data_IF_102702466113
#
_entry.id   IF_102702466113
#
_cell.length_a   1.000
_cell.length_b   1.000
_cell.length_c   1.000
_cell.angle_alpha   90.00
_cell.angle_beta   90.00
_cell.angle_gamma   90.00
#
_symmetry.space_group_name_H-M   'P 1'
#
loop_
_entity.id
_entity.type
_entity.pdbx_description
1 polymer ?
#
# COMPACT_ATOMS: atom_id res chain seq x y z
N UNK A 1 -72.04 -10.21 -5.95
CA UNK A 1 -70.92 -10.44 -4.99
C UNK A 1 -70.00 -10.19 -5.66
N UNK A 2 -68.81 -9.43 -4.94
CA UNK A 2 -67.10 -9.47 -5.90
C UNK A 2 -66.43 -9.89 -5.02
N UNK A 3 -65.88 -11.17 -5.09
CA UNK A 3 -64.91 -11.59 -3.99
C UNK A 3 -64.21 -10.85 -4.87
N UNK A 4 -63.12 -10.27 -3.20
CA UNK A 4 -61.77 -9.50 -3.44
C UNK A 4 -61.09 -10.65 -3.53
N UNK A 5 -59.77 -10.82 -4.29
CA UNK A 5 -59.04 -11.61 -4.84
C UNK A 5 -57.97 -10.78 -3.41
N UNK A 6 -58.25 -11.20 -2.17
CA UNK A 6 -56.65 -10.98 -1.10
C UNK A 6 -55.53 -11.46 -2.25
N UNK A 7 -54.12 -10.82 -2.22
CA UNK A 7 -53.52 -10.69 -2.66
C UNK A 7 -52.29 -11.23 -1.93
N UNK A 8 -51.85 -12.36 -1.64
CA UNK A 8 -50.71 -12.71 -0.79
C UNK A 8 -49.85 -11.11 0.09
N UNK A 9 -49.97 -10.99 1.42
CA UNK A 9 -49.10 -9.50 1.10
C UNK A 9 -48.16 -9.47 1.13
N UNK A 10 -47.02 -8.89 0.23
CA UNK A 10 -46.05 -8.42 -0.37
C UNK A 10 -44.78 -9.10 0.69
N UNK A 11 -44.08 -10.01 0.37
CA UNK A 11 -42.50 -10.46 1.06
C UNK A 11 -42.22 -9.25 2.11
N UNK A 12 -42.01 -9.32 2.91
CA UNK A 12 -40.96 -8.28 3.96
C UNK A 12 -39.96 -8.54 3.52
N UNK A 13 -38.89 -7.53 3.78
CA UNK A 13 -37.43 -7.06 3.39
C UNK A 13 -36.79 -6.54 4.45
N UNK A 14 -35.47 -7.32 4.67
CA UNK A 14 -34.33 -7.12 4.91
C UNK A 14 -32.88 -6.42 4.25
N UNK A 15 -32.53 -5.72 4.62
CA UNK A 15 -31.66 -4.57 4.36
C UNK A 15 -30.55 -4.45 5.13
N UNK A 16 -29.54 -5.01 4.84
CA UNK A 16 -28.31 -5.03 5.67
C UNK A 16 -27.34 -3.56 5.03
N UNK A 17 -27.59 -2.83 5.62
CA UNK A 17 -26.70 -1.69 5.31
C UNK A 17 -25.54 -1.69 5.75
N UNK A 18 -24.36 -2.07 4.53
CA UNK A 18 -22.88 -2.13 4.90
C UNK A 18 -22.14 -0.54 5.12
N UNK A 19 -21.40 -0.35 6.18
CA UNK A 19 -20.91 1.02 6.01
C UNK A 19 -19.22 0.80 6.18
N UNK A 20 -18.57 1.65 5.75
CA UNK A 20 -16.90 1.79 5.49
C UNK A 20 -16.23 2.64 6.07
N UNK A 21 -15.18 2.66 7.01
CA UNK A 21 -14.58 3.75 7.97
C UNK A 21 -14.02 4.99 6.80
N UNK A 22 -13.97 3.85 5.86
CA UNK A 22 -12.94 4.58 4.54
C UNK A 22 -13.54 5.85 3.91
N UNK A 23 -14.40 6.07 4.23
CA UNK A 23 -15.73 6.80 4.06
C UNK A 23 -16.24 7.73 5.08
N UNK A 24 -16.00 9.34 5.11
CA UNK A 24 -16.16 9.43 6.78
C UNK A 24 -18.12 9.27 6.78
N UNK A 25 -18.11 9.32 7.89
CA UNK A 25 -19.78 8.90 8.90
C UNK A 25 -20.49 10.52 8.28
N UNK A 26 -21.51 10.02 7.75
CA UNK A 26 -22.67 10.82 7.39
C UNK A 26 -22.53 10.78 5.67
N UNK A 27 -21.63 10.36 5.18
CA UNK A 27 -21.60 10.42 3.58
C UNK A 27 -22.32 9.02 3.09
N UNK A 28 -23.21 8.38 3.37
CA UNK A 28 -24.07 7.72 2.24
C UNK A 28 -24.42 7.80 0.91
N UNK A 29 -24.50 6.59 0.28
CA UNK A 29 -25.07 7.21 -1.34
C UNK A 29 -26.70 7.20 -1.29
N UNK A 30 -27.14 8.08 -2.40
CA UNK A 30 -28.83 7.91 -2.32
C UNK A 30 -29.78 7.05 -2.32
N UNK A 31 -29.24 6.11 -3.16
CA UNK A 31 -29.79 4.87 -2.92
C UNK A 31 -29.75 4.06 -1.02
N UNK A 32 -28.85 4.47 -0.30
CA UNK A 32 -28.71 3.96 0.95
C UNK A 32 -29.48 5.23 2.37
N UNK A 33 -29.44 6.68 1.67
CA UNK A 33 -30.47 6.94 2.35
C UNK A 33 -31.92 7.11 2.12
N UNK A 34 -32.15 7.13 0.83
CA UNK A 34 -33.38 6.66 0.93
C UNK A 34 -34.06 5.30 1.15
N UNK A 35 -33.51 4.49 1.11
CA UNK A 35 -33.66 2.96 1.70
C UNK A 35 -34.34 3.59 3.43
N UNK A 36 -33.48 4.02 4.18
CA UNK A 36 -33.35 4.99 5.42
C UNK A 36 -34.56 5.37 6.11
N UNK A 37 -34.58 6.44 4.84
CA UNK A 37 -36.42 7.02 4.69
C UNK A 37 -37.69 6.20 4.70
N UNK A 38 -37.53 5.22 3.97
CA UNK A 38 -38.36 4.44 3.79
C UNK A 38 -38.86 3.20 4.44
N UNK A 39 -37.89 2.86 5.49
CA UNK A 39 -37.76 1.89 6.09
C UNK A 39 -38.76 1.70 7.20
N UNK A 40 -39.54 0.59 7.58
CA UNK A 40 -40.18 1.34 8.63
C UNK A 40 -39.79 0.95 9.87
N UNK A 41 -38.33 -0.23 9.94
CA UNK A 41 -37.42 0.02 11.09
C UNK A 41 -36.15 0.58 11.12
N UNK A 42 -35.29 0.33 11.65
CA UNK A 42 -34.06 1.04 11.15
C UNK A 42 -33.01 1.12 12.54
N UNK A 43 -32.51 -0.37 12.31
CA UNK A 43 -32.12 -1.12 13.82
C UNK A 43 -30.43 -1.11 13.45
N UNK A 44 -29.57 -0.84 14.52
CA UNK A 44 -27.92 -0.85 14.99
C UNK A 44 -27.96 -1.58 16.39
N UNK A 45 -27.46 -2.54 16.23
CA UNK A 45 -26.69 -2.99 17.95
C UNK A 45 -25.67 -2.01 18.10
N UNK A 46 -25.09 -1.63 17.86
CA UNK A 46 -23.82 -0.45 18.32
C UNK A 46 -24.02 1.07 18.46
N UNK A 47 -24.05 1.18 19.98
CA UNK A 47 -24.74 2.75 20.32
C UNK A 47 -23.19 3.93 20.35
N UNK A 48 -22.27 3.30 19.96
CA UNK A 48 -21.72 4.15 19.22
C UNK A 48 -20.77 4.20 18.02
N UNK A 49 -21.77 3.51 17.28
CA UNK A 49 -22.09 3.32 16.07
C UNK A 49 -21.52 5.00 15.12
N UNK A 50 -20.27 5.26 14.07
CA UNK A 50 -20.05 6.48 13.67
C UNK A 50 -21.11 7.41 12.86
N UNK A 51 -21.91 6.07 12.65
CA UNK A 51 -23.25 7.16 11.25
C UNK A 51 -24.73 7.55 11.90
N UNK A 52 -24.59 7.03 13.73
CA UNK A 52 -25.86 7.51 14.66
C UNK A 52 -26.16 9.11 14.42
N UNK A 53 -25.16 9.82 14.92
CA UNK A 53 -25.33 11.14 14.83
C UNK A 53 -25.77 11.83 13.75
N UNK A 54 -25.52 11.12 12.60
CA UNK A 54 -25.73 12.20 11.08
C UNK A 54 -27.38 11.29 10.69
N UNK A 55 -27.41 10.12 11.27
CA UNK A 55 -29.15 9.57 10.76
C UNK A 55 -29.96 10.05 11.68
N UNK A 56 -29.91 10.41 13.17
CA UNK A 56 -30.67 11.06 13.96
C UNK A 56 -30.65 12.76 13.56
N UNK A 57 -29.56 13.49 12.90
CA UNK A 57 -30.39 14.64 12.33
C UNK A 57 -30.39 14.82 11.24
N UNK A 58 -30.37 13.53 10.05
CA UNK A 58 -31.77 13.77 9.22
C UNK A 58 -32.87 13.07 9.40
N UNK A 59 -33.19 12.94 10.30
CA UNK A 59 -34.53 12.52 11.30
C UNK A 59 -34.50 10.84 11.00
N UNK A 60 -33.65 10.21 10.78
CA UNK A 60 -34.54 8.87 10.50
C UNK A 60 -34.22 8.09 12.31
N UNK A 61 -35.33 7.60 12.70
CA UNK A 61 -35.41 7.00 13.87
C UNK A 61 -34.54 5.46 13.69
N UNK A 62 -33.47 5.67 14.99
CA UNK A 62 -32.33 4.21 14.45
C UNK A 62 -33.09 3.59 16.12
N UNK A 63 -33.52 2.42 16.32
CA UNK A 63 -33.91 1.81 17.59
C UNK A 63 -32.16 0.40 17.87
N UNK A 64 -31.91 1.03 19.04
CA UNK A 64 -30.51 0.37 19.58
C UNK A 64 -30.87 -1.14 20.32
N UNK A 65 -30.69 -1.91 18.63
CA UNK A 65 -31.21 -3.54 19.37
C UNK A 65 -30.10 -4.61 18.49
N UNK A 66 -29.73 -5.72 19.49
CA UNK A 66 -29.08 -6.47 18.66
C UNK A 66 -30.05 -7.70 18.35
N UNK A 67 -30.23 -8.15 17.54
CA UNK A 67 -31.11 -8.61 17.06
C UNK A 67 -30.82 -10.38 16.19
N UNK A 68 -31.28 -11.37 16.51
CA UNK A 68 -30.85 -12.86 16.21
C UNK A 68 -31.25 -12.22 14.34
N UNK A 69 -30.52 -13.79 13.60
CA UNK A 69 -31.31 -13.58 12.30
C UNK A 69 -32.94 -13.73 12.33
N UNK A 70 -33.10 -14.65 12.85
CA UNK A 70 -34.44 -15.44 13.20
C UNK A 70 -35.44 -14.10 13.58
N UNK A 71 -35.55 -13.10 14.41
CA UNK A 71 -35.88 -12.33 15.29
C UNK A 71 -35.95 -10.90 14.56
N UNK A 72 -34.88 -10.59 12.96
CA UNK A 72 -34.85 -9.64 11.96
C UNK A 72 -35.93 -10.60 11.22
N UNK A 73 -35.76 -11.36 10.54
CA UNK A 73 -36.73 -12.49 9.80
C UNK A 73 -38.82 -12.04 10.58
N UNK A 74 -38.47 -12.22 11.55
CA UNK A 74 -39.69 -11.72 12.30
C UNK A 74 -39.88 -10.50 12.32
N UNK A 75 -39.33 -9.51 12.59
CA UNK A 75 -39.48 -7.94 12.27
C UNK A 75 -40.19 -7.81 10.91
N UNK A 76 -39.85 -8.32 10.12
CA UNK A 76 -40.63 -8.09 8.67
C UNK A 76 -41.85 -8.43 8.71
N UNK A 77 -42.89 -9.56 9.08
CA UNK A 77 -44.10 -9.68 9.20
C UNK A 77 -44.96 -8.46 8.78
N UNK A 78 -45.67 -8.80 8.16
CA UNK A 78 -46.64 -7.97 7.29
C UNK A 78 -46.29 -7.12 6.38
N UNK A 79 -44.94 -7.60 5.57
CA UNK A 79 -44.87 -7.14 4.64
C UNK A 79 -43.82 -5.85 4.90
N UNK A 80 -43.48 -5.47 5.74
CA UNK A 80 -42.42 -4.69 6.61
C UNK A 80 -40.96 -4.17 5.80
N UNK A 81 -40.48 -3.43 6.02
CA UNK A 81 -38.92 -3.31 5.40
C UNK A 81 -37.81 -2.86 6.30
N UNK A 82 -37.50 -3.90 6.60
CA UNK A 82 -36.39 -3.28 8.18
C UNK A 82 -34.64 -2.83 7.87
N UNK A 83 -33.94 -2.22 8.26
CA UNK A 83 -32.88 -1.68 7.91
C UNK A 83 -31.87 -2.27 9.21
N UNK A 84 -30.82 -3.05 8.80
CA UNK A 84 -29.87 -3.40 9.77
C UNK A 84 -28.99 -3.10 9.71
N UNK A 85 -27.69 -2.16 10.17
CA UNK A 85 -27.04 -1.44 10.41
C UNK A 85 -25.96 -2.40 11.38
N UNK A 86 -24.93 -2.94 10.81
CA UNK A 86 -23.93 -3.83 11.14
C UNK A 86 -23.03 -2.61 12.16
N UNK A 87 -22.06 -3.49 13.20
CA UNK A 87 -21.16 -2.91 13.83
C UNK A 87 -20.13 -2.54 13.01
N UNK A 88 -19.45 -1.96 12.27
CA UNK A 88 -18.32 -0.80 11.59
C UNK A 88 -16.84 -1.39 11.74
N UNK A 89 -16.88 -1.74 11.13
CA UNK A 89 -15.34 -2.16 10.76
C UNK A 89 -15.08 -3.81 11.51
N UNK A 90 -15.21 -5.03 10.72
CA UNK A 90 -14.60 -6.12 11.38
C UNK A 90 -15.27 -7.23 10.61
N UNK A 91 -14.88 -8.83 10.91
CA UNK A 91 -15.48 -9.82 9.98
C UNK A 91 -17.13 -9.17 10.26
N UNK A 92 -17.71 -10.02 9.07
CA UNK A 92 -19.07 -10.42 8.57
C UNK A 92 -20.07 -10.59 10.09
N UNK A 93 -21.23 -9.58 10.21
CA UNK A 93 -21.83 -9.78 11.35
C UNK A 93 -22.41 -11.45 11.35
N UNK A 94 -22.44 -11.85 12.35
CA UNK A 94 -22.94 -13.44 12.79
C UNK A 94 -24.50 -13.76 12.28
N UNK A 95 -24.91 -12.20 12.54
CA UNK A 95 -26.25 -12.32 11.89
C UNK A 95 -26.28 -12.60 10.19
N UNK A 96 -25.26 -12.03 9.60
CA UNK A 96 -25.19 -12.40 8.18
C UNK A 96 -25.27 -13.86 7.84
N UNK A 97 -24.55 -14.88 8.50
CA UNK A 97 -23.96 -16.15 8.62
C UNK A 97 -25.99 -16.86 9.10
N UNK A 98 -26.52 -16.52 9.87
CA UNK A 98 -27.66 -16.93 10.53
C UNK A 98 -28.66 -16.95 9.41
N UNK A 99 -28.67 -15.60 8.85
CA UNK A 99 -29.88 -15.37 7.59
C UNK A 99 -29.59 -16.09 6.46
N UNK A 100 -28.18 -16.58 6.11
CA UNK A 100 -27.54 -17.43 5.23
C UNK A 100 -28.00 -19.01 5.49
N UNK A 101 -28.12 -19.20 7.06
CA UNK A 101 -28.19 -20.69 7.49
C UNK A 101 -29.67 -20.68 7.49
N UNK A 102 -30.54 -19.88 7.73
CA UNK A 102 -32.45 -19.91 7.71
C UNK A 102 -32.79 -19.60 6.29
N UNK A 103 -32.28 -19.13 5.28
CA UNK A 103 -32.67 -18.98 3.66
C UNK A 103 -32.47 -20.28 3.09
N UNK A 104 -30.92 -20.86 3.41
CA UNK A 104 -30.68 -22.35 3.15
C UNK A 104 -31.43 -23.66 3.71
N UNK A 105 -32.13 -23.45 5.07
CA UNK A 105 -33.12 -24.77 5.30
C UNK A 105 -34.27 -24.80 4.77
N UNK A 106 -34.57 -23.88 4.30
CA UNK A 106 -35.95 -24.01 3.67
C UNK A 106 -37.29 -23.99 4.34
N UNK A 107 -36.96 -24.17 5.60
CA UNK A 107 -38.01 -23.87 7.05
C UNK A 107 -38.41 -23.04 7.66
N UNK A 108 -37.98 -21.76 7.12
CA UNK A 108 -38.79 -20.53 7.17
C UNK A 108 -38.86 -19.81 6.33
N UNK A 109 -39.75 -19.10 6.07
CA UNK A 109 -40.41 -17.99 4.64
C UNK A 109 -39.25 -16.77 5.09
N UNK A 110 -38.71 -16.87 3.97
CA UNK A 110 -37.54 -15.62 3.42
C UNK A 110 -38.38 -14.64 3.63
N UNK A 111 -38.06 -13.18 4.31
CA UNK A 111 -38.48 -12.30 3.62
C UNK A 111 -36.97 -11.92 2.81
N UNK A 112 -37.58 -10.66 1.58
CA UNK A 112 -36.43 -10.34 0.68
C UNK A 112 -35.08 -9.76 1.20
N UNK A 113 -33.93 -10.24 0.98
CA UNK A 113 -32.24 -10.00 1.80
C UNK A 113 -31.77 -9.67 0.44
N UNK A 114 -31.61 -7.72 1.15
CA UNK A 114 -30.90 -7.07 -0.10
C UNK A 114 -29.53 -6.45 1.14
N UNK A 115 -28.38 -6.75 0.10
CA UNK A 115 -27.04 -6.32 1.17
C UNK A 115 -26.56 -4.83 0.23
N UNK A 116 -27.11 -3.59 1.20
CA UNK A 116 -26.92 -2.60 0.69
C UNK A 116 -25.41 -1.86 0.80
N UNK A 117 -24.37 -1.24 0.22
CA UNK A 117 -23.77 -0.42 0.57
C UNK A 117 -24.01 0.77 0.84
N UNK A 118 -23.75 1.33 1.80
CA UNK A 118 -23.94 2.57 2.09
C UNK A 118 -22.52 3.61 1.64
N UNK A 119 -21.68 3.29 1.01
CA UNK A 119 -20.96 3.74 -0.09
C UNK A 119 -20.22 2.95 -1.11
N UNK A 120 -19.11 3.40 -1.90
CA UNK A 120 -18.09 2.34 -2.39
C UNK A 120 -17.10 2.88 -2.76
N UNK A 121 -16.09 2.12 -2.41
CA UNK A 121 -14.53 2.79 -2.22
C UNK A 121 -13.96 3.24 -3.71
N UNK A 122 -13.15 4.18 -3.73
CA UNK A 122 -12.39 4.03 -4.45
C UNK A 122 -11.27 3.70 -4.56
N UNK A 123 -10.58 3.49 -5.77
CA UNK A 123 -9.09 3.36 -6.32
C UNK A 123 -8.52 3.61 -5.09
N UNK A 124 -7.59 2.93 -4.12
CA UNK A 124 -6.29 3.34 -3.11
C UNK A 124 -7.16 3.03 -1.79
N UNK A 125 -8.54 3.19 -1.70
CA UNK A 125 -8.89 3.38 -0.91
C UNK A 125 -8.71 2.14 0.72
N UNK A 126 -7.59 0.79 0.18
CA UNK A 126 -7.07 0.17 1.05
C UNK A 126 -5.64 1.21 1.93
N UNK A 127 -5.22 1.87 1.12
CA UNK A 127 -4.58 2.64 1.62
C UNK A 127 -4.95 2.71 3.23
N UNK A 128 -5.91 3.50 3.48
CA UNK A 128 -7.29 4.02 4.51
C UNK A 128 -7.11 2.51 5.78
N UNK A 129 -7.06 1.79 5.17
CA UNK A 129 -6.92 0.25 6.16
C UNK A 129 -5.95 0.22 6.89
N UNK A 130 -4.83 0.38 5.68
CA UNK A 130 -3.32 0.26 6.06
C UNK A 130 -3.02 0.97 7.20
N UNK A 131 -3.20 2.45 6.78
CA UNK A 131 -2.93 3.56 8.11
C UNK A 131 -3.77 3.42 9.71
N UNK A 132 -4.95 2.94 9.67
CA UNK A 132 -5.88 2.57 10.75
C UNK A 132 -4.97 1.38 11.14
N UNK A 133 -4.89 0.44 10.53
CA UNK A 133 -3.89 -0.56 11.23
C UNK A 133 -2.83 -0.36 11.73
N UNK A 134 -1.43 0.26 11.45
CA UNK A 134 -0.84 1.21 11.44
C UNK A 134 -0.57 1.72 12.87
N UNK A 135 -1.72 2.63 13.18
CA UNK A 135 -2.29 3.43 14.18
C UNK A 135 -2.42 3.12 15.25
N UNK A 136 -3.04 1.68 15.42
CA UNK A 136 -3.54 0.75 16.27
C UNK A 136 -2.33 -0.30 16.91
N UNK A 137 -1.19 -0.55 15.63
CA UNK A 137 -0.22 -1.53 16.08
C UNK A 137 0.68 -0.69 17.24
N UNK A 138 0.81 0.68 16.83
CA UNK A 138 1.70 1.98 17.66
C UNK A 138 1.74 1.89 18.67
N UNK A 139 -0.13 2.40 18.84
CA UNK A 139 -0.87 2.31 20.01
C UNK A 139 -0.42 1.48 20.62
N UNK A 140 -0.92 0.03 20.14
CA UNK A 140 -1.19 -1.08 21.27
C UNK A 140 -0.14 -2.01 21.26
N UNK A 141 1.02 -1.75 20.30
CA UNK A 141 1.71 -3.11 20.17
C UNK A 141 3.41 -2.70 20.95
N UNK A 142 3.68 -3.31 22.11
CA UNK A 142 4.74 -2.89 23.36
C UNK A 142 5.92 -2.96 22.60
N UNK A 143 6.09 -3.79 20.99
CA UNK A 143 7.13 -3.33 20.57
C UNK A 143 7.30 -2.70 19.40
N UNK A 144 6.33 -2.32 18.91
CA UNK A 144 6.33 -1.09 17.78
C UNK A 144 5.97 0.74 18.33
N UNK A 145 5.44 0.66 19.30
CA UNK A 145 5.58 1.67 20.42
C UNK A 145 6.98 2.46 20.11
N UNK A 146 7.64 1.20 20.74
CA UNK A 146 9.19 1.91 21.20
C UNK A 146 10.07 1.77 19.81
N UNK A 147 9.66 1.87 18.98
CA UNK A 147 10.48 1.69 17.57
C UNK A 147 11.08 3.52 17.17
N UNK A 148 12.15 3.38 16.76
CA UNK A 148 12.76 4.99 16.17
C UNK A 148 13.09 4.72 14.82
N UNK A 149 13.28 5.90 13.64
CA UNK A 149 13.77 5.88 12.61
C UNK A 149 15.01 5.15 12.38
N UNK A 150 15.88 5.13 13.08
CA UNK A 150 17.10 4.35 13.25
C UNK A 150 16.91 2.86 13.42
N UNK A 151 16.38 2.58 14.38
CA UNK A 151 16.05 1.46 14.39
C UNK A 151 15.51 0.18 13.24
N UNK A 152 14.66 1.08 12.71
CA UNK A 152 13.57 0.48 11.37
C UNK A 152 14.81 0.78 10.21
N UNK A 153 15.59 1.36 9.77
CA UNK A 153 16.37 2.04 8.41
C UNK A 153 17.02 0.92 8.29
N UNK A 154 17.58 -0.32 8.62
CA UNK A 154 17.96 -1.53 8.57
C UNK A 154 16.90 -2.14 7.91
N UNK A 155 15.75 -2.55 8.24
CA UNK A 155 14.59 -2.79 7.42
C UNK A 155 14.50 -2.36 6.13
N UNK A 156 14.08 -1.42 6.28
CA UNK A 156 13.83 -0.73 5.02
C UNK A 156 14.52 -1.02 3.65
N UNK A 157 16.03 -1.45 4.02
CA UNK A 157 17.12 -1.50 3.20
C UNK A 157 17.02 -2.98 2.78
N UNK A 158 16.68 -3.65 3.67
CA UNK A 158 16.26 -5.21 3.41
C UNK A 158 15.18 -5.70 2.87
N UNK A 159 14.31 -4.88 2.94
CA UNK A 159 12.69 -5.05 2.03
C UNK A 159 13.09 -4.31 0.33
N UNK A 160 14.06 -2.83 0.66
CA UNK A 160 14.38 -3.07 -1.25
C UNK A 160 15.16 -3.45 -1.35
N UNK A 161 16.04 -4.55 -1.34
CA UNK A 161 17.05 -5.61 -1.88
C UNK A 161 15.90 -7.08 -1.72
N UNK A 162 15.02 -7.34 -1.27
CA UNK A 162 13.90 -8.28 -1.59
C UNK A 162 13.20 -8.18 -2.71
N UNK A 163 12.56 -6.66 -2.68
CA UNK A 163 11.81 -6.05 -3.82
C UNK A 163 12.90 -6.02 -5.14
N UNK A 164 14.40 -5.99 -5.24
CA UNK A 164 14.81 -6.34 -6.46
C UNK A 164 15.08 -7.62 -6.61
N UNK A 165 15.36 -8.39 -5.53
CA UNK A 165 15.32 -10.06 -6.16
C UNK A 165 14.22 -10.67 -6.58
N UNK A 166 12.92 -10.24 -6.12
CA UNK A 166 11.83 -10.77 -6.82
C UNK A 166 11.47 -10.11 -8.08
N UNK A 167 11.78 -8.45 -8.48
CA UNK A 167 11.84 -7.99 -9.86
C UNK A 167 12.80 -8.90 -10.47
N UNK A 168 13.81 -8.85 -10.26
CA UNK A 168 15.35 -9.77 -11.33
C UNK A 168 14.37 -11.14 -11.42
N UNK A 169 14.22 -12.03 -10.66
CA UNK A 169 13.35 -13.71 -10.58
C UNK A 169 12.16 -13.21 -11.55
N UNK A 170 11.71 -11.81 -11.92
CA UNK A 170 10.04 -11.93 -12.64
C UNK A 170 9.36 -12.54 -11.74
N UNK A 171 9.32 -13.13 -10.22
CA UNK A 171 8.48 -13.47 -9.58
C UNK A 171 7.22 -11.99 -9.16
N UNK A 172 5.68 -12.35 -9.80
CA UNK A 172 4.84 -11.27 -9.62
C UNK A 172 4.36 -11.60 -8.16
N UNK A 173 4.17 -12.60 -7.74
CA UNK A 173 3.64 -12.81 -5.79
C UNK A 173 4.41 -12.20 -5.45
N UNK A 174 5.97 -12.20 -5.28
CA UNK A 174 6.99 -11.92 -4.33
C UNK A 174 6.85 -10.72 -4.72
N UNK A 175 7.18 -10.24 -5.98
CA UNK A 175 6.90 -8.41 -6.05
C UNK A 175 5.43 -7.74 -5.56
N UNK A 176 4.25 -8.07 -5.40
CA UNK A 176 3.15 -7.65 -4.98
C UNK A 176 3.62 -7.53 -3.16
N UNK A 177 4.44 -8.65 -2.20
CA UNK A 177 4.45 -8.76 -0.59
C UNK A 177 5.53 -7.66 -1.01
N UNK A 178 7.06 -7.72 -1.47
CA UNK A 178 8.14 -6.90 -1.28
C UNK A 178 7.11 -5.35 -1.25
N UNK A 179 6.37 -5.13 -2.68
CA UNK A 179 5.78 -3.80 -2.16
C UNK A 179 4.56 -3.60 -1.12
N UNK A 180 4.47 -4.73 -0.58
CA UNK A 180 3.49 -4.16 0.68
C UNK A 180 4.48 -3.64 1.98
N UNK A 181 5.79 -4.52 1.96
CA UNK A 181 6.65 -4.58 2.71
C UNK A 181 7.30 -3.65 2.99
N UNK A 182 7.62 -2.60 1.61
CA UNK A 182 8.31 -0.94 1.55
C UNK A 182 7.43 -0.43 1.73
N UNK A 183 5.91 -0.43 1.51
CA UNK A 183 5.00 0.26 1.86
C UNK A 183 4.80 0.34 3.27
N UNK A 184 4.93 -0.74 3.94
CA UNK A 184 4.76 -1.25 5.64
C UNK A 184 6.29 0.36 5.73
N UNK A 185 7.41 0.26 5.52
CA UNK A 185 8.19 1.38 5.85
C UNK A 185 8.20 2.57 5.76
N UNK A 186 7.06 3.02 4.88
CA UNK A 186 6.83 3.99 4.67
C UNK A 186 5.58 4.48 6.01
N UNK A 187 4.42 4.19 5.83
CA UNK A 187 3.79 3.82 6.63
C UNK A 187 4.00 3.89 8.54
N UNK A 188 4.86 3.21 8.72
CA UNK A 188 5.48 2.99 9.60
C UNK A 188 6.41 4.68 10.51
N UNK A 189 7.42 4.62 9.52
CA UNK A 189 8.39 5.87 9.50
C UNK A 189 7.00 7.02 9.49
N UNK A 190 6.58 7.07 8.78
CA UNK A 190 5.27 8.26 8.98
C UNK A 190 4.24 8.01 10.49
N UNK A 191 3.41 7.22 11.21
CA UNK A 191 3.37 7.40 12.21
C UNK A 191 4.31 7.47 13.37
N UNK A 192 5.72 6.94 12.95
CA UNK A 192 6.36 7.50 14.09
C UNK A 192 6.76 8.84 14.39
N UNK A 193 6.66 9.55 13.14
CA UNK A 193 7.12 10.90 12.53
C UNK A 193 5.78 12.24 13.19
N UNK A 194 4.62 11.51 13.39
CA UNK A 194 3.50 12.02 13.43
C UNK A 194 3.36 12.07 15.13
N UNK A 195 3.76 11.29 15.58
CA UNK A 195 4.28 11.63 17.55
C UNK A 195 5.03 12.47 17.92
N UNK A 196 5.80 13.32 17.22
CA UNK A 196 7.26 14.07 17.60
C UNK A 196 6.91 15.10 17.98
N UNK A 197 7.13 15.61 19.19
CA UNK A 197 6.92 16.97 19.90
C UNK A 197 6.81 17.90 19.65
N UNK A 198 7.74 18.28 18.84
CA UNK A 198 7.94 19.73 17.82
C UNK A 198 7.60 19.84 16.37
N UNK A 199 7.62 19.07 15.81
CA UNK A 199 7.50 19.32 13.74
C UNK A 199 7.15 17.87 13.75
N UNK A 200 5.48 17.61 13.97
CA UNK A 200 5.17 16.48 14.03
C UNK A 200 4.52 16.31 12.44
N UNK A 201 4.75 15.06 11.35
CA UNK A 201 4.04 14.87 10.29
C UNK A 201 3.49 13.54 9.91
N UNK A 202 2.28 13.69 9.49
CA UNK A 202 1.74 12.32 9.14
C UNK A 202 1.86 11.85 7.69
N UNK A 203 1.50 10.15 7.51
CA UNK A 203 0.88 10.15 6.52
C UNK A 203 0.79 11.17 5.18
N UNK A 204 -0.52 11.64 5.44
CA UNK A 204 -1.17 12.62 4.51
C UNK A 204 0.07 13.90 4.23
N UNK A 205 0.68 14.18 5.01
CA UNK A 205 1.75 15.50 4.79
C UNK A 205 3.38 15.28 3.82
N UNK A 206 2.90 13.07 3.75
CA UNK A 206 4.44 12.91 2.82
C UNK A 206 3.50 12.57 1.52
N UNK A 207 2.61 12.14 1.37
CA UNK A 207 1.54 12.14 0.68
C UNK A 207 1.52 13.60 -0.46
N UNK A 208 1.16 14.34 0.50
CA UNK A 208 1.04 15.38 -0.20
C UNK A 208 2.29 16.14 -0.91
N UNK A 209 3.39 16.10 -0.02
CA UNK A 209 4.73 16.07 -0.64
C UNK A 209 5.36 15.95 -1.54
N UNK A 210 4.91 14.35 -1.89
CA UNK A 210 5.06 13.64 -3.08
C UNK A 210 4.32 14.09 -4.32
N UNK A 211 3.05 14.36 -3.94
CA UNK A 211 2.12 14.57 -5.14
C UNK A 211 2.49 16.02 -5.44
N UNK A 212 2.70 16.94 -4.77
CA UNK A 212 3.34 18.64 -5.27
C UNK A 212 4.84 18.23 -6.05
N UNK A 213 5.53 17.31 -5.59
CA UNK A 213 6.88 17.31 -6.12
C UNK A 213 6.56 16.21 -7.56
N UNK A 214 5.17 15.45 -7.79
CA UNK A 214 4.96 14.95 -8.99
C UNK A 214 4.52 15.69 -9.71
N UNK A 215 3.39 16.65 -9.68
CA UNK A 215 2.34 17.77 -10.57
C UNK A 215 3.90 18.61 -10.93
N UNK A 216 4.70 19.05 -10.01
CA UNK A 216 5.71 20.06 -10.25
C UNK A 216 6.83 19.37 -11.36
N UNK A 217 7.11 18.09 -11.39
CA UNK A 217 8.40 17.69 -12.49
C UNK A 217 8.02 16.83 -13.83
N UNK A 218 6.04 16.90 -13.34
CA UNK A 218 5.48 16.39 -15.24
C UNK A 218 4.43 17.71 -15.55
N UNK A 219 5.23 18.95 -16.23
CA UNK A 219 4.85 19.83 -16.49
C UNK A 219 4.22 20.01 -18.04
N UNK A 220 4.64 18.54 -18.77
CA UNK A 220 3.70 18.05 -19.85
C UNK A 220 2.79 17.35 -19.85
N UNK A 221 2.28 17.55 -18.08
CA UNK A 221 0.94 16.69 -18.10
C UNK A 221 -0.07 17.47 -17.08
N UNK A 222 0.31 18.34 -16.38
CA UNK A 222 -0.13 19.05 -15.54
C UNK A 222 -0.13 20.62 -15.62
N UNK A 223 0.64 21.09 -17.00
CA UNK A 223 1.53 22.31 -17.05
C UNK A 223 0.80 22.57 -19.00
N UNK A 224 1.63 23.47 -18.84
CA UNK A 224 1.80 24.14 -20.43
C UNK A 224 3.10 23.35 -21.78
N UNK A 225 3.78 22.89 -20.66
CA UNK A 225 5.13 22.49 -21.18
C UNK A 225 4.52 21.35 -21.91
N UNK A 226 5.95 21.19 -23.55
CA UNK A 226 5.59 19.83 -24.24
C UNK A 226 6.29 19.08 -24.61
N UNK A 227 6.39 17.87 -23.85
CA UNK A 227 7.66 16.49 -24.22
C UNK A 227 7.02 15.28 -24.82
N UNK A 228 7.59 15.29 -25.61
CA UNK A 228 7.29 14.14 -27.07
C UNK A 228 7.63 13.28 -26.82
N UNK A 229 8.94 12.84 -26.22
CA UNK A 229 9.94 11.86 -26.48
C UNK A 229 10.22 11.99 -24.77
N UNK A 230 10.52 10.26 -24.43
CA UNK A 230 10.96 10.23 -23.18
C UNK A 230 12.14 10.64 -22.40
N UNK A 231 13.37 11.46 -23.17
CA UNK A 231 14.81 11.99 -23.45
C UNK A 231 14.17 13.21 -22.94
N UNK A 232 13.18 14.11 -23.47
CA UNK A 232 12.91 15.30 -23.14
C UNK A 232 11.76 15.11 -21.86
N UNK A 233 11.14 13.76 -21.18
CA UNK A 233 11.05 13.95 -19.93
C UNK A 233 11.93 14.02 -19.10
N UNK A 234 12.81 13.09 -19.49
CA UNK A 234 14.11 12.99 -18.71
C UNK A 234 14.72 14.48 -18.23
N UNK A 235 15.01 14.96 -19.92
CA UNK A 235 15.93 16.21 -19.23
C UNK A 235 15.09 17.32 -18.61
N UNK A 236 13.81 17.59 -18.74
CA UNK A 236 12.82 18.42 -18.02
C UNK A 236 12.83 17.78 -16.72
N UNK A 237 12.62 16.56 -15.89
CA UNK A 237 12.72 16.06 -14.90
C UNK A 237 13.90 16.56 -14.12
N UNK A 238 15.69 16.67 -15.00
CA UNK A 238 17.18 16.65 -14.47
C UNK A 238 16.63 18.33 -14.48
N UNK A 239 16.75 19.19 -14.86
CA UNK A 239 15.93 20.07 -15.10
C UNK A 239 15.69 21.28 -13.78
N UNK A 240 14.39 20.77 -13.31
CA UNK A 240 12.91 20.90 -12.54
C UNK A 240 13.96 20.46 -11.32
N UNK A 241 14.22 18.94 -10.90
CA UNK A 241 14.74 18.98 -9.59
C UNK A 241 16.63 19.87 -9.36
N UNK A 242 17.11 19.85 -10.28
CA UNK A 242 18.08 21.16 -9.88
C UNK A 242 17.49 22.67 -9.63
N UNK A 243 16.71 23.01 -9.73
CA UNK A 243 16.11 24.57 -9.68
C UNK A 243 15.81 24.51 -8.22
N UNK A 244 14.59 23.19 -7.90
CA UNK A 244 13.91 23.24 -6.95
C UNK A 244 14.95 22.79 -4.99
N UNK A 245 16.46 22.40 -6.39
CA UNK A 245 17.44 22.05 -4.79
C UNK A 245 18.72 23.01 -5.43
N UNK A 246 18.55 23.87 -4.94
CA UNK A 246 19.86 25.08 -4.65
C UNK A 246 21.09 24.69 -4.29
N UNK A 247 22.00 23.89 -4.82
CA UNK A 247 23.21 23.09 -4.52
C UNK A 247 24.47 24.09 -4.66
N UNK A 248 24.81 23.30 -3.29
CA UNK A 248 26.14 24.29 -3.88
C UNK A 248 27.52 23.75 -4.24
N UNK A 249 27.78 22.17 -4.42
CA UNK A 249 28.21 20.84 -4.86
C UNK A 249 27.51 20.03 -5.65
N UNK A 250 27.46 19.50 -6.66
CA UNK A 250 26.99 18.71 -7.65
C UNK A 250 27.25 17.50 -6.83
N UNK A 251 27.94 17.19 -5.62
CA UNK A 251 28.00 15.81 -4.84
C UNK A 251 26.52 15.73 -3.98
N UNK A 252 25.93 17.10 -3.82
CA UNK A 252 24.95 17.20 -2.92
C UNK A 252 23.60 16.59 -2.95
N UNK A 253 23.47 16.05 -1.93
CA UNK A 253 22.20 14.53 -1.94
C UNK A 253 22.64 13.44 -3.30
N UNK A 254 23.94 13.23 -2.78
CA UNK A 254 24.21 11.90 -3.18
C UNK A 254 24.33 10.86 -1.71
N UNK A 255 23.39 10.02 -1.35
CA UNK A 255 23.46 9.50 -0.12
C UNK A 255 24.66 8.92 0.16
N UNK A 256 25.77 9.34 1.23
CA UNK A 256 26.98 8.50 1.47
C UNK A 256 26.78 6.86 2.42
N UNK A 257 25.02 6.75 2.27
CA UNK A 257 24.94 5.36 2.85
C UNK A 257 24.43 4.42 1.99
N UNK A 258 25.08 5.10 0.94
CA UNK A 258 24.57 3.95 -0.63
C UNK A 258 24.93 2.99 -1.35
N UNK A 259 25.11 1.76 -1.57
CA UNK A 259 26.39 0.94 -1.80
C UNK A 259 27.17 1.78 -2.91
N UNK A 260 28.71 0.71 -2.62
CA UNK A 260 29.67 1.82 -3.16
C UNK A 260 29.65 2.20 -4.25
N UNK A 261 29.59 1.21 -5.50
CA UNK A 261 29.14 1.28 -7.00
C UNK A 261 28.23 2.36 -7.43
N UNK A 262 27.41 2.01 -6.79
CA UNK A 262 25.77 2.68 -7.18
C UNK A 262 26.57 4.48 -6.90
N UNK A 263 27.01 4.57 -5.80
CA UNK A 263 27.54 6.03 -5.57
C UNK A 263 28.87 6.57 -5.91
N UNK A 264 29.41 5.64 -6.48
CA UNK A 264 30.71 6.13 -7.59
C UNK A 264 29.95 6.63 -8.91
N UNK A 265 29.30 5.51 -9.51
CA UNK A 265 28.50 5.76 -10.53
C UNK A 265 27.67 6.98 -10.85
N UNK A 266 26.94 7.39 -9.73
CA UNK A 266 26.23 9.00 -9.50
C UNK A 266 27.02 10.02 -9.57
N UNK A 267 28.30 9.63 -9.08
CA UNK A 267 29.12 10.91 -8.24
C UNK A 267 29.92 11.09 -9.64
N UNK A 268 30.10 9.94 -10.86
CA UNK A 268 31.31 10.23 -11.93
C UNK A 268 29.83 11.05 -13.08
N UNK A 269 28.43 10.92 -12.87
CA UNK A 269 27.54 10.88 -14.27
C UNK A 269 27.32 12.31 -13.58
N UNK A 270 27.32 12.68 -12.28
CA UNK A 270 27.00 13.98 -12.29
C UNK A 270 28.47 15.36 -12.20
N UNK A 271 29.49 14.61 -12.04
CA UNK A 271 30.69 15.36 -12.60
C UNK A 271 30.81 15.64 -13.77
N UNK A 272 30.71 14.43 -14.73
CA UNK A 272 30.27 14.43 -16.32
C UNK A 272 29.55 15.40 -16.93
N UNK A 273 28.26 15.12 -16.20
CA UNK A 273 27.34 16.64 -16.22
C UNK A 273 27.71 17.88 -16.08
N UNK A 274 28.58 18.30 -15.57
CA UNK A 274 29.26 19.61 -14.86
C UNK A 274 30.49 19.73 -15.53
N UNK A 275 30.87 19.29 -16.23
CA UNK A 275 31.97 19.35 -16.82
C UNK A 275 33.72 19.09 -15.98
N UNK A 276 33.05 18.33 -15.11
CA UNK A 276 34.37 18.35 -13.81
C UNK A 276 35.07 17.10 -14.28
N UNK A 277 36.45 16.65 -13.89
CA UNK A 277 37.20 15.60 -14.29
C UNK A 277 36.89 14.81 -13.42
N UNK A 278 36.49 13.21 -14.53
CA UNK A 278 36.67 12.11 -14.16
C UNK A 278 37.88 11.29 -13.89
N UNK A 279 37.67 10.25 -12.69
CA UNK A 279 38.86 9.13 -12.70
C UNK A 279 39.31 8.59 -13.69
N UNK A 280 40.92 8.39 -13.53
CA UNK A 280 41.07 7.66 -15.05
C UNK A 280 41.53 6.42 -14.58
N UNK A 281 41.15 5.10 -15.32
CA UNK A 281 41.16 4.23 -15.05
C UNK A 281 42.81 3.42 -15.25
N UNK A 282 43.28 3.33 -13.94
CA UNK A 282 44.69 2.82 -14.03
C UNK A 282 45.33 1.72 -15.45
N UNK A 283 46.22 2.10 -15.53
CA UNK A 283 46.31 0.98 -16.94
C UNK A 283 46.68 -0.42 -16.55
N UNK A 284 46.28 -1.55 -16.02
CA UNK A 284 46.51 -2.58 -15.34
C UNK A 284 46.14 -2.43 -13.83
N UNK A 285 45.86 -3.18 -13.32
CA UNK A 285 46.09 -2.69 -11.32
C UNK A 285 46.97 -3.80 -11.10
N UNK A 286 48.32 -3.35 -10.25
CA UNK A 286 48.50 -4.33 -9.33
C UNK A 286 47.60 -3.39 -8.12
N UNK A 287 46.83 -4.81 -7.79
CA UNK A 287 46.02 -4.55 -6.01
C UNK A 287 46.74 -4.53 -5.57
N UNK A 288 47.87 -3.52 -4.98
CA UNK A 288 48.96 -3.59 -3.97
C UNK A 288 48.34 -2.91 -2.26
N UNK A 289 47.80 -2.25 -2.68
CA UNK A 289 46.89 -1.91 -1.25
C UNK A 289 45.16 -1.22 -1.06
N UNK A 290 44.75 -0.85 -0.85
CA UNK A 290 43.16 -0.36 -0.42
C UNK A 290 42.99 0.83 -1.66
N UNK A 291 43.72 2.04 -1.77
CA UNK A 291 44.18 2.73 -2.22
C UNK A 291 43.76 2.85 -3.90
N UNK A 292 44.61 2.02 -4.15
CA UNK A 292 45.11 1.58 -5.74
C UNK A 292 43.78 0.65 -5.99
N UNK A 293 43.58 0.28 -5.21
CA UNK A 293 41.89 -0.81 -5.18
C UNK A 293 40.79 -0.07 -5.46
N UNK A 294 40.72 1.09 -4.84
CA UNK A 294 39.56 1.94 -4.72
C UNK A 294 39.50 2.58 -5.83
N UNK A 295 40.73 3.06 -6.19
CA UNK A 295 40.91 3.88 -7.53
C UNK A 295 40.10 3.34 -9.08
N UNK A 296 41.10 2.20 -8.88
CA UNK A 296 40.24 1.17 -10.01
C UNK A 296 39.00 0.74 -9.96
N UNK A 297 38.31 0.19 -8.90
CA UNK A 297 36.64 0.56 -9.04
C UNK A 297 35.91 1.23 -9.21
N UNK A 298 36.46 2.96 -8.79
CA UNK A 298 35.80 4.16 -8.95
C UNK A 298 35.77 4.50 -10.80
N UNK A 299 37.18 4.17 -11.35
CA UNK A 299 37.42 4.48 -12.59
C UNK A 299 36.13 3.35 -13.15
N UNK A 300 36.52 1.70 -13.19
CA UNK A 300 35.19 0.80 -13.26
C UNK A 300 34.06 1.58 -13.47
N UNK A 301 33.28 1.67 -12.51
CA UNK A 301 32.27 2.16 -11.82
C UNK A 301 32.11 3.68 -13.20
N UNK A 302 32.68 4.77 -13.14
CA UNK A 302 32.86 5.68 -13.94
C UNK A 302 32.48 5.44 -15.62
N UNK A 303 33.16 4.39 -16.22
CA UNK A 303 33.14 3.84 -17.77
C UNK A 303 32.05 2.78 -17.48
N UNK A 304 31.43 2.06 -17.02
CA UNK A 304 29.93 1.48 -16.66
C UNK A 304 29.18 2.39 -17.06
N UNK A 305 29.21 3.85 -16.20
CA UNK A 305 28.00 4.83 -16.01
C UNK A 305 28.46 5.49 -17.48
N UNK A 306 28.91 5.30 -18.02
CA UNK A 306 29.49 6.38 -19.44
C UNK A 306 28.97 5.36 -20.45
N UNK A 307 28.91 3.96 -20.42
CA UNK A 307 28.38 2.93 -21.72
C UNK A 307 27.21 2.98 -21.20
N UNK A 308 26.49 3.35 -19.82
CA UNK A 308 24.75 3.03 -20.26
C UNK A 308 24.71 1.62 -19.45
N UNK A 309 25.61 1.72 -18.21
CA UNK A 309 25.34 0.00 -17.36
C UNK A 309 25.16 0.46 -16.16
N UNK A 310 24.50 0.01 -15.41
CA UNK A 310 24.65 -0.24 -13.65
C UNK A 310 25.51 -0.82 -13.03
N UNK A 311 26.45 -0.12 -12.92
CA UNK A 311 27.57 -1.31 -12.16
C UNK A 311 27.30 -2.12 -10.87
N UNK A 312 26.47 -1.37 -10.03
CA UNK A 312 25.61 -2.10 -9.01
C UNK A 312 24.99 -3.59 -9.55
N UNK A 313 24.15 -3.32 -10.35
CA UNK A 313 23.34 -4.28 -11.00
C UNK A 313 24.52 -5.70 -11.98
N UNK A 314 25.26 -5.11 -12.40
CA UNK A 314 26.05 -5.80 -13.25
C UNK A 314 26.90 -6.67 -12.50
N UNK A 315 27.45 -5.99 -11.12
CA UNK A 315 28.24 -6.73 -10.01
C UNK A 315 27.19 -8.01 -9.75
N UNK A 316 26.07 -7.70 -9.29
CA UNK A 316 24.94 -8.39 -8.65
C UNK A 316 24.71 -9.57 -9.22
N UNK A 317 24.87 -9.05 -10.90
CA UNK A 317 24.25 -10.49 -11.41
C UNK A 317 25.21 -11.28 -11.54
N UNK A 318 26.71 -10.90 -11.64
CA UNK A 318 28.00 -11.56 -11.50
C UNK A 318 28.10 -12.67 -10.40
N UNK A 319 27.60 -11.63 -9.58
CA UNK A 319 27.62 -12.65 -8.13
C UNK A 319 26.54 -13.91 -8.01
N UNK A 320 25.56 -13.31 -8.49
CA UNK A 320 24.33 -14.44 -8.40
C UNK A 320 24.68 -15.61 -9.70
N UNK A 321 25.50 -15.26 -10.44
CA UNK A 321 26.16 -16.35 -11.51
C UNK A 321 26.67 -17.19 -10.91
N UNK A 322 28.01 -16.76 -10.21
CA UNK A 322 29.09 -17.16 -9.60
C UNK A 322 28.54 -18.09 -8.15
N UNK A 323 27.72 -17.84 -7.44
CA UNK A 323 26.91 -18.71 -6.69
C UNK A 323 26.23 -19.63 -6.72
N UNK A 324 26.02 -19.84 -8.10
CA UNK A 324 24.98 -21.15 -9.04
C UNK A 324 26.09 -21.70 -9.30
N UNK A 325 27.13 -21.21 -10.05
CA UNK A 325 28.59 -21.99 -10.34
C UNK A 325 28.75 -23.06 -9.01
N UNK A 326 28.99 -22.05 -7.72
CA UNK A 326 29.24 -22.78 -6.62
C UNK A 326 28.55 -24.29 -6.18
N UNK A 327 27.37 -23.88 -6.28
CA UNK A 327 26.20 -24.86 -5.53
C UNK A 327 26.31 -25.92 -7.09
N UNK A 328 26.71 -25.50 -8.12
CA UNK A 328 26.58 -26.83 -9.27
C UNK A 328 27.91 -27.82 -8.78
N UNK A 329 29.20 -27.18 -8.58
CA UNK A 329 30.25 -27.55 -7.76
C UNK A 329 30.19 -28.34 -7.13
N UNK A 330 29.72 -28.20 -5.49
CA UNK A 330 29.26 -28.71 -4.63
C UNK A 330 28.31 -29.86 -4.72
N UNK A 331 27.42 -29.95 -5.77
CA UNK A 331 26.43 -31.01 -5.84
C UNK A 331 27.38 -32.18 -6.84
N UNK A 332 28.28 -31.82 -8.17
CA UNK A 332 28.98 -32.44 -8.19
C UNK A 332 29.85 -33.28 -7.19
N UNK A 333 30.62 -32.33 -6.54
CA UNK A 333 31.51 -32.96 -5.63
C UNK A 333 30.23 -34.49 -4.62
N UNK A 334 28.71 -33.87 -4.54
CA UNK A 334 28.23 -34.76 -3.18
C UNK A 334 28.39 -36.24 -4.43
N UNK A 335 28.26 -36.19 -5.50
CA UNK A 335 27.58 -37.42 -6.74
C UNK A 335 28.70 -37.90 -6.73
N UNK A 336 29.67 -37.83 -6.68
CA UNK A 336 31.08 -38.39 -6.80
C UNK A 336 31.74 -39.15 -5.54
N UNK A 337 30.93 -38.95 -4.61
CA UNK A 337 31.37 -39.47 -3.56
C UNK A 337 30.10 -40.91 -2.82
N UNK A 338 29.02 -40.71 -3.86
CA UNK A 338 28.66 -42.51 -3.41
C UNK A 338 28.52 -43.13 -4.27
N UNK A 339 29.57 -42.93 -5.20
CA UNK A 339 30.04 -43.81 -6.06
C UNK A 339 31.61 -44.35 -5.80
N UNK A 340 32.10 -44.06 -4.72
CA UNK A 340 33.44 -44.34 -4.14
C UNK A 340 32.93 -45.52 -2.84
N UNK A 341 31.94 -45.45 -2.59
CA UNK A 341 31.30 -46.57 -1.35
C UNK A 341 30.31 -47.56 -1.65
N UNK A 342 30.56 -47.81 -3.42
CA UNK A 342 29.85 -49.11 -4.03
C UNK A 342 31.06 -50.09 -4.24
#
# INVERSE_FOLDING_TARGET
MNGGAGGAPAPGRVVLLTTSHRVAAGQLSWPAWRTLHEADRVLCPDPDHPHLPYLREAGVPVELADLTGQELVDATAGGRTVVYLPPSGGAPPAVTDELARLGGSGRVAMPDLELLPGSYDLPGARLLDLVQVMDRIRAECPWSSLRTHEELAKYGIEEMYELVEAIEDGDREAIREELGDVLLQVVFHAAIAEGHPEEPFGIDDVAATLVEKLVHRHPHIYGDEVAETPEQVQANWVRLKGVEKARDSVTDGVPVASPALAQAAKLADRARAAGLPLPAAPAAPAVDDEATLGDHLLAEAAAAQAAGIDPEAALRHAARRYRAAIRAAEADRGAGRFDEDQ
#
